data_IF_064731040936
#
_entry.id   IF_064731040936
#
_cell.length_a   1.000
_cell.length_b   1.000
_cell.length_c   1.000
_cell.angle_alpha   90.00
_cell.angle_beta   90.00
_cell.angle_gamma   90.00
#
_symmetry.space_group_name_H-M   'P 1'
#
loop_
_entity.id
_entity.type
_entity.pdbx_description
1 polymer ?
#
# COMPACT_ATOMS: atom_id res chain seq x y z
N UNK A 1 -37.15 6.79 11.38
CA UNK A 1 -36.53 5.81 10.68
C UNK A 1 -34.95 6.63 10.64
N UNK A 2 -34.39 6.26 11.57
CA UNK A 2 -33.12 7.09 11.67
C UNK A 2 -31.80 6.54 10.56
N UNK A 3 -31.46 7.27 10.01
CA UNK A 3 -30.05 6.61 9.33
C UNK A 3 -28.82 6.84 9.91
N UNK A 4 -28.05 6.32 10.11
CA UNK A 4 -26.81 6.75 10.95
C UNK A 4 -25.44 6.12 9.75
N UNK A 5 -25.00 6.80 9.39
CA UNK A 5 -23.85 6.57 8.23
C UNK A 5 -22.62 6.73 8.96
N UNK A 6 -22.32 4.93 8.75
CA UNK A 6 -20.94 4.65 9.04
C UNK A 6 -19.62 5.16 8.11
N UNK A 7 -19.84 6.05 7.51
CA UNK A 7 -18.64 7.20 6.51
C UNK A 7 -17.44 7.09 7.44
N UNK A 8 -16.40 6.24 7.03
CA UNK A 8 -15.13 6.81 7.81
C UNK A 8 -14.85 5.51 8.86
N UNK A 9 -15.97 5.06 9.00
CA UNK A 9 -15.50 3.84 9.98
C UNK A 9 -14.54 2.53 10.09
N UNK A 10 -14.48 2.72 8.96
CA UNK A 10 -13.68 1.71 8.17
C UNK A 10 -12.26 2.48 7.15
N UNK A 11 -12.16 3.45 7.28
CA UNK A 11 -11.26 4.27 6.43
C UNK A 11 -9.45 3.99 6.94
N UNK A 12 -9.37 3.48 7.86
CA UNK A 12 -8.14 3.10 8.59
C UNK A 12 -8.08 1.72 8.42
N UNK A 13 -8.62 0.67 8.25
CA UNK A 13 -8.43 -0.59 7.65
C UNK A 13 -8.78 -0.39 6.02
N UNK A 14 -9.38 0.12 5.54
CA UNK A 14 -8.65 0.35 3.77
C UNK A 14 -7.20 1.05 3.75
N UNK A 15 -7.01 2.08 4.53
CA UNK A 15 -5.70 2.56 4.38
C UNK A 15 -4.50 1.79 4.71
N UNK A 16 -4.36 0.75 5.87
CA UNK A 16 -3.49 -0.38 5.79
C UNK A 16 -3.79 -1.01 4.83
N UNK A 17 -4.92 -1.67 4.20
CA UNK A 17 -4.46 -2.54 3.12
C UNK A 17 -4.21 -2.04 1.90
N UNK A 18 -4.03 -0.54 1.87
CA UNK A 18 -3.57 0.34 0.35
C UNK A 18 -2.09 0.44 1.01
N UNK A 19 -1.53 0.38 2.39
CA UNK A 19 -0.13 0.46 2.12
C UNK A 19 0.65 -1.44 1.91
N UNK A 20 -0.27 -2.29 2.72
CA UNK A 20 0.34 -3.76 2.59
C UNK A 20 0.48 -4.13 0.56
N UNK A 21 -0.46 -3.43 0.03
CA UNK A 21 -0.90 -3.97 -1.26
C UNK A 21 0.60 -2.99 -1.74
N UNK A 22 0.74 -1.98 -1.44
CA UNK A 22 2.24 -0.89 -1.99
C UNK A 22 3.37 -2.19 -2.07
N UNK A 23 3.63 -1.93 -0.26
CA UNK A 23 4.96 -2.99 -0.27
C UNK A 23 4.64 -4.28 -1.11
N UNK A 24 3.94 -5.34 -1.11
CA UNK A 24 3.92 -6.32 -1.89
C UNK A 24 4.17 -6.40 -3.08
N UNK A 25 3.63 -5.43 -3.58
CA UNK A 25 4.28 -5.17 -5.43
C UNK A 25 5.51 -4.42 -5.62
N UNK A 26 5.89 -3.85 -4.39
CA UNK A 26 7.22 -3.25 -4.95
C UNK A 26 8.08 -4.23 -4.21
N UNK A 27 7.86 -5.13 -3.67
CA UNK A 27 9.15 -6.50 -3.16
C UNK A 27 9.23 -7.85 -4.14
N UNK A 28 7.93 -7.49 -5.44
CA UNK A 28 8.61 -7.67 -6.83
C UNK A 28 8.25 -9.52 -6.34
N UNK A 29 6.73 -9.55 -5.98
CA UNK A 29 6.16 -11.20 -5.37
C UNK A 29 6.55 -12.03 -4.40
N UNK A 30 7.62 -11.30 -3.80
CA UNK A 30 8.53 -12.19 -2.21
C UNK A 30 7.72 -12.43 -1.63
N UNK A 31 6.13 -12.12 -1.21
CA UNK A 31 5.39 -13.12 -0.50
C UNK A 31 4.58 -14.18 -0.78
N UNK A 32 4.80 -14.29 -2.68
CA UNK A 32 4.49 -15.46 -2.75
C UNK A 32 5.67 -16.54 -3.16
N UNK A 33 6.94 -16.35 -2.91
CA UNK A 33 7.78 -17.50 -3.05
C UNK A 33 7.43 -18.93 -2.28
N UNK A 34 6.60 -18.85 -1.59
CA UNK A 34 6.45 -19.85 -0.31
C UNK A 34 6.58 -21.50 -0.96
N UNK A 35 5.60 -21.69 -1.84
CA UNK A 35 5.55 -22.59 -3.23
C UNK A 35 6.67 -23.28 -3.40
N UNK A 36 7.63 -22.34 -4.01
CA UNK A 36 8.50 -22.62 -4.81
C UNK A 36 9.98 -22.77 -3.61
N UNK A 37 10.40 -22.17 -2.78
CA UNK A 37 10.84 -22.02 -1.37
C UNK A 37 10.87 -23.61 -1.06
N UNK A 38 9.31 -23.80 -0.89
CA UNK A 38 9.31 -25.64 -0.07
C UNK A 38 9.21 -26.50 -0.96
N UNK A 39 9.26 -26.43 -2.33
CA UNK A 39 9.61 -27.26 -3.14
C UNK A 39 11.46 -27.13 -3.37
N UNK A 40 12.08 -26.65 -2.74
CA UNK A 40 13.71 -26.61 -2.58
C UNK A 40 14.32 -25.68 -3.97
N UNK A 41 13.45 -24.33 -3.93
CA UNK A 41 13.68 -23.64 -5.26
C UNK A 41 14.31 -22.37 -3.95
N UNK A 42 15.16 -21.96 -4.72
CA UNK A 42 15.59 -20.36 -4.09
C UNK A 42 15.89 -19.60 -4.48
N UNK A 43 14.66 -18.70 -4.75
CA UNK A 43 14.84 -17.69 -6.11
C UNK A 43 15.13 -16.37 -5.14
N UNK A 44 16.53 -16.19 -5.04
CA UNK A 44 17.17 -15.38 -4.30
C UNK A 44 17.45 -13.69 -5.04
N UNK A 45 17.78 -14.23 -6.50
CA UNK A 45 18.20 -12.99 -7.74
C UNK A 45 16.76 -12.35 -7.96
N UNK A 46 16.24 -12.99 -8.87
CA UNK A 46 14.88 -12.25 -8.74
C UNK A 46 13.87 -12.01 -7.65
N UNK A 47 13.62 -12.45 -6.17
CA UNK A 47 12.96 -11.57 -5.27
C UNK A 47 14.15 -10.53 -4.80
N UNK A 48 15.45 -10.59 -5.03
CA UNK A 48 16.13 -9.41 -4.91
C UNK A 48 16.44 -8.02 -5.44
N UNK A 49 15.44 -8.41 -6.45
CA UNK A 49 14.99 -7.46 -7.33
C UNK A 49 13.98 -6.41 -6.58
N UNK A 50 13.38 -6.64 -5.80
CA UNK A 50 12.06 -6.04 -5.02
C UNK A 50 12.87 -4.11 -5.38
N UNK A 51 11.94 -3.73 -4.77
CA UNK A 51 12.07 -2.16 -4.07
C UNK A 51 11.91 -1.86 -3.21
N UNK A 52 11.92 -0.69 -2.63
CA UNK A 52 11.82 -0.38 -1.15
C UNK A 52 11.04 0.93 -1.35
N UNK A 53 10.08 0.64 -0.29
CA UNK A 53 8.58 1.93 -0.35
C UNK A 53 9.39 3.34 -0.19
N UNK A 54 10.47 3.77 0.66
CA UNK A 54 11.29 5.29 0.59
C UNK A 54 11.43 5.61 -0.34
N UNK A 55 11.35 6.89 -0.52
CA UNK A 55 12.07 7.67 -1.69
C UNK A 55 10.89 7.54 -2.82
N UNK A 56 9.75 6.43 -2.82
CA UNK A 56 8.87 6.72 -3.74
C UNK A 56 7.92 7.85 -3.80
N UNK A 57 7.04 7.27 -5.18
CA UNK A 57 6.44 9.12 -4.78
C UNK A 57 5.38 8.00 -5.45
N UNK A 58 3.97 8.61 -4.27
CA UNK A 58 2.57 8.03 -4.34
C UNK A 58 1.87 9.22 -5.03
N UNK A 59 0.73 8.43 -6.16
CA UNK A 59 -0.13 9.22 -6.44
C UNK A 59 -1.46 9.33 -5.96
N UNK A 60 -2.40 9.94 -5.70
CA UNK A 60 -3.68 9.80 -4.76
C UNK A 60 -4.70 10.38 -6.02
N UNK A 61 -5.39 9.92 -6.33
CA UNK A 61 -6.55 10.72 -7.18
C UNK A 61 -7.93 10.48 -5.95
N UNK A 62 -8.45 12.12 -5.32
CA UNK A 62 -9.24 11.71 -4.63
C UNK A 62 -8.45 11.94 -3.01
N UNK A 63 -8.33 13.14 -2.56
CA UNK A 63 -7.69 13.24 -0.92
C UNK A 63 -9.08 13.54 -0.16
N UNK A 64 -9.61 12.70 0.00
CA UNK A 64 -10.99 12.80 0.84
C UNK A 64 -10.23 11.61 2.05
N UNK A 65 -11.30 11.04 3.00
CA UNK A 65 -10.61 10.76 4.23
C UNK A 65 -9.86 9.90 4.50
N UNK A 66 -9.95 8.62 3.06
CA UNK A 66 -9.38 7.47 3.02
C UNK A 66 -8.00 8.19 2.51
N UNK A 67 -7.91 9.01 1.18
CA UNK A 67 -6.97 9.07 0.81
C UNK A 67 -5.97 10.05 1.60
N UNK A 68 -6.46 10.92 2.25
CA UNK A 68 -5.35 11.40 3.73
C UNK A 68 -4.50 10.67 4.62
N UNK A 69 -5.79 9.45 5.01
CA UNK A 69 -5.05 8.79 5.77
C UNK A 69 -3.78 7.66 5.11
N UNK A 70 -4.05 7.52 3.51
CA UNK A 70 -3.12 6.52 2.91
C UNK A 70 -1.94 7.41 3.24
N UNK A 71 -2.23 8.83 2.71
CA UNK A 71 -0.71 10.07 2.83
C UNK A 71 -0.04 9.85 4.06
N UNK A 72 -0.73 9.78 5.03
CA UNK A 72 -0.24 10.04 6.42
C UNK A 72 0.91 8.71 6.32
N UNK A 73 0.46 7.37 6.45
CA UNK A 73 1.24 6.72 6.29
C UNK A 73 2.25 5.92 5.27
N UNK A 74 1.91 6.80 4.25
CA UNK A 74 2.89 6.83 3.45
C UNK A 74 4.27 7.81 3.70
N UNK A 75 3.67 9.02 3.98
CA UNK A 75 4.58 9.54 4.60
C UNK A 75 5.82 9.17 5.68
N UNK A 76 5.17 8.55 6.49
CA UNK A 76 5.65 7.72 7.40
C UNK A 76 6.51 6.68 6.66
N UNK A 77 6.43 5.99 6.04
CA UNK A 77 7.23 5.56 4.87
C UNK A 77 8.54 5.74 4.30
N UNK A 78 8.29 7.59 4.49
CA UNK A 78 9.23 7.98 3.60
C UNK A 78 9.04 8.10 1.95
N UNK A 79 7.80 8.23 1.50
CA UNK A 79 7.02 8.74 0.12
C UNK A 79 6.69 9.55 0.14
N UNK A 80 7.38 10.71 -1.19
CA UNK A 80 6.79 11.39 -1.14
C UNK A 80 5.16 11.70 -1.67
N UNK A 81 4.21 12.51 -1.80
CA UNK A 81 2.81 12.43 -1.89
C UNK A 81 2.34 13.75 -3.10
N UNK A 82 1.76 12.68 -4.05
CA UNK A 82 1.12 13.79 -4.71
C UNK A 82 -0.63 13.58 -5.12
N UNK A 83 -0.86 14.75 -4.61
CA UNK A 83 -2.59 13.98 -4.87
C UNK A 83 -3.10 15.26 -5.36
N UNK A 84 -4.26 14.98 -6.50
CA UNK A 84 -5.20 15.23 -6.88
C UNK A 84 -6.82 15.44 -6.89
N UNK A 85 -7.07 16.09 -5.95
CA UNK A 85 -8.82 16.01 -5.79
C UNK A 85 -9.39 17.36 -7.25
N UNK A 86 -10.66 16.63 -7.88
CA UNK A 86 -11.01 17.13 -8.74
C UNK A 86 -12.21 17.89 -8.48
N UNK A 87 -12.31 17.35 -6.96
CA UNK A 87 -13.93 18.30 -6.64
C UNK A 87 -13.89 19.74 -5.80
#
# INVERSE_FOLDING_TARGET
LEVISATGANADSVAEYVMLAIGQLLRGGAFGATAEVAAGGWPRARLGQGREIRGKTLGIVGFGDIGRRVAKLARAFGMAIVAHDPV
#
